data_IF_781147414883
#
_entry.id   IF_781147414883
#
_cell.length_a   1.000
_cell.length_b   1.000
_cell.length_c   1.000
_cell.angle_alpha   90.00
_cell.angle_beta   90.00
_cell.angle_gamma   90.00
#
_symmetry.space_group_name_H-M   'P 1'
#
loop_
_entity.id
_entity.type
_entity.pdbx_description
1 polymer ?
#
# COMPACT_ATOMS: atom_id res chain seq x y z
N UNK A 1 13.18 19.11 36.75
CA UNK A 1 12.04 18.37 35.60
C UNK A 1 12.14 19.57 35.02
N UNK A 2 12.89 19.29 34.03
CA UNK A 2 13.17 20.20 32.32
C UNK A 2 13.60 19.23 31.03
N UNK A 3 13.76 17.84 31.16
CA UNK A 3 13.99 16.87 30.05
C UNK A 3 12.87 16.69 29.14
N UNK A 4 12.02 16.86 29.43
CA UNK A 4 10.58 16.30 29.08
C UNK A 4 9.95 17.16 27.89
N UNK A 5 9.63 17.96 28.31
CA UNK A 5 9.71 19.36 26.71
C UNK A 5 10.38 18.64 25.54
N UNK A 6 11.78 18.12 24.95
CA UNK A 6 11.58 18.03 23.72
C UNK A 6 11.13 16.65 23.01
N UNK A 7 11.15 15.91 23.85
CA UNK A 7 10.49 14.80 23.67
C UNK A 7 9.21 14.58 23.13
N UNK A 8 8.31 15.53 23.94
CA UNK A 8 7.01 15.49 23.51
C UNK A 8 6.65 16.21 22.42
N UNK A 9 7.59 17.77 22.63
CA UNK A 9 7.25 18.08 21.55
C UNK A 9 7.40 17.25 19.58
N UNK A 10 8.63 16.35 19.72
CA UNK A 10 9.17 15.66 18.68
C UNK A 10 8.00 14.56 18.30
N UNK A 11 7.45 14.04 19.05
CA UNK A 11 6.19 13.14 19.24
C UNK A 11 5.05 13.69 18.24
N UNK A 12 4.68 14.67 18.88
CA UNK A 12 3.83 15.65 18.49
C UNK A 12 4.14 16.28 16.94
N UNK A 13 5.22 16.23 16.60
CA UNK A 13 5.47 16.98 15.43
C UNK A 13 5.44 15.98 14.20
N UNK A 14 5.86 14.55 14.90
CA UNK A 14 5.81 13.29 14.19
C UNK A 14 4.26 13.11 13.81
N UNK A 15 3.79 13.30 15.02
CA UNK A 15 2.11 12.49 14.84
C UNK A 15 1.55 13.42 13.84
N UNK A 16 1.67 14.91 13.30
CA UNK A 16 1.43 15.90 12.86
C UNK A 16 1.80 15.57 11.25
N UNK A 17 2.78 15.07 10.93
CA UNK A 17 3.46 14.83 9.72
C UNK A 17 3.07 13.62 9.44
N UNK A 18 2.28 12.21 9.77
CA UNK A 18 2.15 11.56 9.75
C UNK A 18 0.59 11.91 9.02
N UNK A 19 -0.89 12.64 9.89
CA UNK A 19 -1.58 13.11 9.49
C UNK A 19 -1.50 13.96 8.01
N UNK A 20 -0.85 14.42 8.04
CA UNK A 20 -0.53 15.55 6.96
C UNK A 20 0.03 14.50 5.78
N UNK A 21 0.31 13.70 5.96
CA UNK A 21 0.55 12.88 4.58
C UNK A 21 -0.78 12.27 4.37
N UNK A 22 -1.74 11.44 5.38
CA UNK A 22 -2.83 10.54 5.12
C UNK A 22 -3.97 11.55 4.60
N UNK A 23 -3.66 12.81 4.88
CA UNK A 23 -4.56 14.21 4.49
C UNK A 23 -4.07 14.01 2.94
N UNK A 24 -3.17 14.19 2.53
CA UNK A 24 -3.00 14.54 1.24
C UNK A 24 -3.15 13.26 0.59
N UNK A 25 -3.03 11.97 0.75
CA UNK A 25 -3.41 10.63 -0.08
C UNK A 25 -4.43 11.10 0.27
N UNK A 26 -5.44 10.89 1.05
CA UNK A 26 -7.00 10.99 0.74
C UNK A 26 -7.35 11.87 -0.21
N UNK A 27 -6.54 13.35 0.17
CA UNK A 27 -7.61 14.31 -1.28
C UNK A 27 -7.02 14.08 -2.32
N UNK A 28 -5.65 13.61 -2.58
CA UNK A 28 -5.52 13.36 -4.16
C UNK A 28 -6.20 12.20 -4.57
N UNK A 29 -6.51 11.17 -3.83
CA UNK A 29 -7.22 10.06 -4.34
C UNK A 29 -8.53 10.05 -4.89
N UNK A 30 -9.14 11.40 -3.68
CA UNK A 30 -10.39 11.51 -4.07
C UNK A 30 -10.45 12.84 -5.47
N UNK A 31 -9.82 14.02 -5.33
CA UNK A 31 -9.79 14.88 -6.45
C UNK A 31 -9.51 13.84 -7.77
N UNK A 32 -8.79 13.17 -7.47
CA UNK A 32 -7.96 12.67 -8.76
C UNK A 32 -9.22 11.42 -9.79
N UNK A 33 -9.66 10.72 -9.18
CA UNK A 33 -11.44 10.45 -9.09
C UNK A 33 -12.80 11.82 -9.33
N UNK A 34 -12.66 12.36 -8.47
CA UNK A 34 -13.98 13.40 -8.99
C UNK A 34 -13.22 14.05 -10.27
N UNK A 35 -12.00 14.44 -10.86
CA UNK A 35 -11.74 14.62 -11.57
C UNK A 35 -12.25 14.05 -13.06
N UNK A 36 -11.64 12.76 -12.56
CA UNK A 36 -11.84 11.73 -13.48
C UNK A 36 -13.40 11.44 -14.25
N UNK A 37 -14.50 11.49 -12.88
CA UNK A 37 -15.86 11.26 -13.49
C UNK A 37 -16.34 12.49 -14.15
N UNK A 38 -16.05 13.71 -13.48
CA UNK A 38 -16.44 14.81 -13.99
C UNK A 38 -15.94 15.25 -15.26
N UNK A 39 -14.81 15.25 -15.66
CA UNK A 39 -14.24 16.21 -16.95
C UNK A 39 -13.53 15.14 -17.59
N UNK A 40 -13.60 13.58 -17.38
CA UNK A 40 -12.55 13.02 -18.15
C UNK A 40 -13.81 11.73 -18.57
N UNK A 41 -14.94 11.26 -17.44
CA UNK A 41 -15.99 10.57 -17.83
C UNK A 41 -15.31 8.92 -17.19
N UNK A 42 -14.25 8.98 -16.44
CA UNK A 42 -13.95 7.84 -16.26
C UNK A 42 -12.58 6.92 -17.46
N UNK A 43 -12.04 8.16 -18.43
CA UNK A 43 -11.32 7.47 -19.10
C UNK A 43 -9.96 7.97 -18.65
N UNK A 44 -9.58 8.22 -17.46
CA UNK A 44 -8.02 7.56 -17.00
C UNK A 44 -8.11 6.67 -16.30
N UNK A 45 -9.02 5.68 -16.10
CA UNK A 45 -9.02 4.16 -15.58
C UNK A 45 -8.24 3.82 -17.14
N UNK A 46 -7.64 4.02 -18.13
CA UNK A 46 -7.04 3.21 -18.94
C UNK A 46 -5.49 3.21 -18.52
N UNK A 47 -5.27 4.25 -18.01
CA UNK A 47 -3.56 4.36 -17.19
C UNK A 47 -3.17 3.39 -16.57
N UNK A 48 -4.28 2.86 -15.83
CA UNK A 48 -3.66 1.82 -15.50
C UNK A 48 -2.55 0.49 -15.53
N UNK A 49 -2.34 -0.07 -14.94
CA UNK A 49 -1.04 -1.63 -15.40
C UNK A 49 -2.03 -2.47 -16.61
N UNK A 50 -1.61 -2.28 -17.53
CA UNK A 50 -2.29 -3.24 -18.82
C UNK A 50 -0.70 -4.76 -19.16
N UNK A 51 -1.38 -5.33 -18.31
CA UNK A 51 -0.25 -6.75 -18.41
C UNK A 51 0.45 -6.70 -19.64
N UNK A 52 1.92 -6.79 -19.97
CA UNK A 52 2.87 -7.17 -20.78
C UNK A 52 3.00 -6.00 -22.26
N UNK A 53 2.32 -4.89 -22.08
CA UNK A 53 1.82 -3.83 -23.07
C UNK A 53 3.29 -3.17 -22.64
N UNK A 54 3.51 -2.11 -23.65
CA UNK A 54 4.87 -1.38 -23.59
C UNK A 54 3.81 0.06 -22.58
N UNK A 55 2.84 0.58 -23.06
CA UNK A 55 2.04 1.39 -22.79
C UNK A 55 1.72 1.38 -21.01
N UNK A 56 2.00 0.12 -20.90
CA UNK A 56 1.20 -0.47 -19.60
C UNK A 56 1.72 -0.16 -18.40
N UNK A 57 3.04 -0.39 -18.86
CA UNK A 57 4.33 -0.36 -17.77
C UNK A 57 4.37 0.82 -16.52
N UNK A 58 3.60 2.30 -17.16
CA UNK A 58 3.43 3.65 -16.46
C UNK A 58 2.17 3.02 -15.20
N UNK A 59 1.43 2.18 -16.01
CA UNK A 59 0.65 2.27 -14.64
C UNK A 59 0.87 1.73 -13.05
N UNK A 60 2.00 1.06 -13.36
CA UNK A 60 2.91 0.72 -12.16
C UNK A 60 3.03 1.97 -11.26
N UNK A 61 3.17 3.43 -11.86
CA UNK A 61 3.14 4.07 -10.80
C UNK A 61 1.83 5.26 -10.85
N UNK A 62 0.75 5.29 -11.75
CA UNK A 62 -0.58 5.63 -11.75
C UNK A 62 -1.36 4.94 -11.18
N UNK A 63 -1.65 3.52 -11.12
CA UNK A 63 -2.41 2.52 -10.89
C UNK A 63 -2.89 2.81 -9.67
N UNK A 64 -2.30 2.97 -8.75
CA UNK A 64 -2.71 2.90 -7.26
C UNK A 64 -3.23 4.29 -7.30
N UNK A 65 -3.49 5.94 -8.12
CA UNK A 65 -4.56 6.60 -8.14
C UNK A 65 -5.95 6.60 -8.74
N UNK A 66 -5.69 5.47 -9.34
CA UNK A 66 -6.94 5.38 -10.73
C UNK A 66 -8.00 4.84 -10.09
N UNK A 67 -9.37 4.82 -9.58
CA UNK A 67 -10.09 4.03 -9.46
C UNK A 67 -11.38 3.82 -10.61
N UNK A 68 -11.79 2.59 -10.73
CA UNK A 68 -13.11 2.76 -11.62
C UNK A 68 -14.60 3.19 -10.75
N UNK A 69 -14.68 4.29 -10.05
CA UNK A 69 -15.66 4.58 -9.68
C UNK A 69 -15.78 4.75 -8.16
N UNK A 70 -16.53 5.54 -7.29
CA UNK A 70 -16.68 6.46 -5.94
C UNK A 70 -16.43 5.07 -5.14
N UNK A 71 -17.33 4.09 -5.46
CA UNK A 71 -17.40 2.96 -4.55
C UNK A 71 -16.33 2.16 -4.76
N UNK A 72 -15.52 2.09 -5.45
CA UNK A 72 -14.33 1.21 -5.16
C UNK A 72 -13.20 1.90 -4.77
N UNK A 73 -12.63 3.60 -4.67
CA UNK A 73 -12.18 4.36 -3.97
C UNK A 73 -12.66 4.26 -2.24
N UNK A 74 -14.00 4.40 -2.25
CA UNK A 74 -14.39 4.19 -0.88
C UNK A 74 -14.14 2.71 0.09
N UNK A 75 -14.00 1.81 -0.71
CA UNK A 75 -13.59 0.29 -0.12
C UNK A 75 -12.27 0.29 -0.24
N UNK A 76 -11.49 1.58 -0.58
CA UNK A 76 -9.70 1.56 -0.89
C UNK A 76 -9.38 2.59 0.47
N UNK A 77 -10.44 3.34 0.80
CA UNK A 77 -10.07 4.59 1.89
C UNK A 77 -9.21 4.60 2.54
N UNK A 78 -10.66 3.65 3.51
CA UNK A 78 -10.18 3.08 5.09
C UNK A 78 -8.60 2.05 5.62
N UNK A 79 -8.66 0.95 4.68
CA UNK A 79 -7.15 0.50 4.75
C UNK A 79 -6.77 1.06 4.56
N UNK A 80 -6.43 2.26 3.06
CA UNK A 80 -5.01 2.42 2.77
C UNK A 80 -4.43 3.68 4.06
N UNK A 81 -5.62 4.04 4.53
CA UNK A 81 -5.25 5.28 5.65
C UNK A 81 -4.68 4.48 6.75
N UNK A 82 -5.60 3.43 7.53
CA UNK A 82 -5.08 2.73 8.90
C UNK A 82 -3.90 2.01 8.91
N UNK A 83 -4.17 1.32 7.54
CA UNK A 83 -2.44 0.62 7.28
C UNK A 83 -1.21 1.40 6.92
N UNK A 84 -1.66 2.73 6.15
CA UNK A 84 -0.41 3.35 6.26
C UNK A 84 0.35 3.78 7.03
N UNK A 85 -1.06 4.19 8.17
CA UNK A 85 -0.55 5.01 9.68
C UNK A 85 -0.16 3.69 10.73
N UNK A 86 -0.17 2.40 10.31
CA UNK A 86 0.59 0.92 11.16
C UNK A 86 2.19 1.03 10.78
N UNK A 87 2.24 1.27 9.49
CA UNK A 87 3.77 1.05 9.07
C UNK A 87 4.09 2.16 8.86
N UNK A 88 3.42 3.19 9.54
CA UNK A 88 4.43 4.26 9.48
C UNK A 88 4.91 4.59 11.56
N UNK A 89 4.11 3.99 12.01
CA UNK A 89 4.78 3.81 13.45
C UNK A 89 5.78 3.22 13.65
N UNK A 90 6.60 2.48 12.77
CA UNK A 90 8.22 2.60 12.52
C UNK A 90 8.77 3.62 12.30
N UNK A 91 8.38 4.13 11.05
CA UNK A 91 8.71 5.24 11.38
C UNK A 91 8.07 6.09 9.38
N UNK A 92 7.93 6.86 8.90
CA UNK A 92 7.60 7.69 8.27
C UNK A 92 8.74 7.59 6.68
N UNK A 93 9.77 7.07 6.76
CA UNK A 93 10.91 6.50 5.90
C UNK A 93 10.51 5.51 5.56
N UNK A 94 10.17 4.40 6.65
CA UNK A 94 10.08 3.33 6.48
C UNK A 94 8.97 2.96 5.52
N UNK A 95 7.59 3.92 6.15
CA UNK A 95 6.60 3.93 4.91
C UNK A 95 6.67 4.26 3.54
N UNK A 96 7.41 5.01 3.93
CA UNK A 96 8.04 5.58 1.69
C UNK A 96 8.67 4.92 1.01
N UNK A 97 9.75 3.81 1.96
CA UNK A 97 10.52 3.05 1.14
C UNK A 97 9.35 1.66 0.98
N UNK A 98 8.83 0.96 2.17
CA UNK A 98 7.54 0.18 1.92
C UNK A 98 6.91 0.49 0.74
N UNK A 99 6.49 1.52 0.57
CA UNK A 99 5.21 2.24 -0.67
C UNK A 99 6.30 2.15 -2.03
N UNK A 100 7.05 2.74 -2.12
CA UNK A 100 8.24 2.02 -3.71
C UNK A 100 8.24 1.56 -4.03
N UNK A 101 8.88 -0.03 -2.83
CA UNK A 101 9.13 -1.07 -2.75
C UNK A 101 7.69 -2.00 -3.47
N UNK A 102 6.88 -1.65 -3.08
CA UNK A 102 5.42 -2.49 -3.23
C UNK A 102 4.77 -1.75 -4.42
N UNK A 103 5.11 -0.82 -4.76
CA UNK A 103 4.50 -0.12 -6.13
C UNK A 103 5.39 -0.53 -7.04
N UNK A 104 6.58 -0.62 -6.70
CA UNK A 104 7.36 -0.78 -7.96
C UNK A 104 7.67 -2.55 -8.51
N UNK A 105 8.07 -3.31 -7.30
CA UNK A 105 7.80 -5.27 -6.98
C UNK A 105 6.35 -5.21 -7.46
N UNK A 106 5.43 -5.12 -6.84
CA UNK A 106 4.14 -5.29 -7.37
C UNK A 106 3.56 -5.49 -8.30
N UNK A 107 3.67 -3.78 -8.64
CA UNK A 107 2.98 -3.80 -9.95
C UNK A 107 4.02 -4.14 -11.06
N UNK A 108 5.55 -4.12 -10.91
CA UNK A 108 6.02 -4.78 -11.84
C UNK A 108 5.71 -6.52 -12.57
N UNK A 109 5.50 -6.93 -11.36
CA UNK A 109 5.07 -8.54 -10.97
C UNK A 109 3.62 -8.68 -11.76
N UNK A 110 2.48 -7.71 -11.35
CA UNK A 110 1.12 -7.72 -12.04
C UNK A 110 1.24 -7.41 -13.68
N UNK A 111 2.31 -5.70 -13.58
CA UNK A 111 2.90 -6.11 -15.89
C UNK A 111 2.57 -7.11 -16.42
N UNK A 112 3.74 -8.17 -15.47
CA UNK A 112 4.37 -9.35 -15.92
C UNK A 112 3.62 -10.33 -16.28
N UNK A 113 3.36 -10.31 -15.26
CA UNK A 113 2.25 -11.74 -14.61
C UNK A 113 0.22 -11.86 -14.70
N UNK A 114 0.12 -10.04 -14.16
CA UNK A 114 -1.32 -10.57 -14.19
C UNK A 114 -2.06 -10.69 -15.44
N UNK A 115 -1.52 -11.55 -16.55
CA UNK A 115 -2.65 -11.85 -17.70
C UNK A 115 -2.54 -13.26 -17.35
N UNK A 116 -1.53 -13.90 -17.23
CA UNK A 116 -1.19 -15.36 -16.47
C UNK A 116 -2.55 -16.26 -16.29
N UNK A 117 -3.27 -15.77 -15.57
CA UNK A 117 -4.12 -16.63 -14.31
C UNK A 117 -5.81 -16.10 -14.81
N UNK A 118 -5.65 -14.54 -15.89
CA UNK A 118 -7.38 -14.05 -16.36
C UNK A 118 -7.47 -14.09 -17.61
N UNK A 119 -8.82 -14.54 -17.37
CA UNK A 119 -9.20 -14.85 -19.35
C UNK A 119 -9.79 -13.64 -20.07
N UNK A 120 -8.55 -12.72 -20.62
CA UNK A 120 -8.76 -11.15 -20.64
C UNK A 120 -7.81 -10.39 -20.65
N UNK A 121 -8.07 -9.48 -21.43
CA UNK A 121 -6.96 -7.76 -21.19
C UNK A 121 -7.45 -7.04 -19.64
N UNK A 122 -7.11 -7.36 -18.78
CA UNK A 122 -7.88 -6.53 -17.61
C UNK A 122 -6.84 -5.06 -17.23
N UNK A 123 -7.22 -4.29 -17.10
CA UNK A 123 -6.53 -3.01 -16.76
C UNK A 123 -6.51 -3.06 -14.99
N UNK A 124 -5.31 -3.09 -14.45
CA UNK A 124 -5.27 -3.47 -13.15
C UNK A 124 -5.52 -1.61 -12.77
N UNK A 125 -6.08 -1.17 -11.74
CA UNK A 125 -6.14 0.12 -11.10
C UNK A 125 -6.54 -0.14 -9.85
N UNK A 126 -6.79 1.12 -9.27
CA UNK A 126 -6.85 1.09 -7.70
C UNK A 126 -5.93 0.98 -6.30
N UNK A 127 -5.82 1.79 -5.32
CA UNK A 127 -4.74 1.51 -4.61
C UNK A 127 -4.60 0.19 -4.07
N UNK A 128 -5.44 -0.88 -4.15
CA UNK A 128 -5.79 -1.68 -3.59
C UNK A 128 -4.38 -3.02 -3.47
N UNK A 129 -3.43 -3.02 -4.66
CA UNK A 129 -2.27 -3.43 -4.98
C UNK A 129 -1.37 -2.89 -3.57
N UNK A 130 -1.30 -1.59 -3.20
CA UNK A 130 -0.59 -1.04 -2.69
C UNK A 130 -1.04 -1.37 -1.07
N UNK A 131 -2.67 -1.61 -0.92
CA UNK A 131 -2.65 -1.66 0.50
C UNK A 131 -2.67 -3.22 0.85
N UNK A 132 -2.34 -4.16 -0.26
CA UNK A 132 -2.36 -5.38 0.04
C UNK A 132 -0.61 -5.28 -0.03
N UNK A 133 -0.14 -4.77 -0.22
CA UNK A 133 1.41 -4.81 0.21
C UNK A 133 1.77 -4.23 1.58
N UNK A 134 0.94 -3.11 2.36
CA UNK A 134 1.07 -2.75 3.49
C UNK A 134 0.12 -3.84 4.27
N UNK A 135 -0.82 -4.45 4.20
CA UNK A 135 -0.75 -5.81 5.18
C UNK A 135 0.12 -6.70 4.63
N UNK A 136 0.66 -7.42 3.86
CA UNK A 136 1.85 -8.53 3.51
C UNK A 136 2.99 -7.81 4.57
N UNK A 137 3.74 -6.48 4.61
CA UNK A 137 4.64 -5.69 5.05
C UNK A 137 3.81 -6.45 6.70
N UNK A 138 2.89 -5.89 7.03
CA UNK A 138 2.84 -5.63 8.62
C UNK A 138 2.29 -7.14 9.67
N UNK A 139 2.14 -8.27 8.24
CA UNK A 139 1.89 -9.45 8.75
C UNK A 139 3.22 -9.94 8.57
N UNK A 140 4.06 -9.85 7.78
CA UNK A 140 5.53 -10.14 8.03
C UNK A 140 6.05 -9.89 8.85
N UNK A 141 6.32 -8.27 9.41
CA UNK A 141 7.31 -8.01 10.24
C UNK A 141 7.04 -8.27 11.43
N UNK A 142 5.75 -8.71 11.96
CA UNK A 142 6.20 -9.45 13.45
C UNK A 142 7.24 -10.77 13.66
N UNK A 143 7.14 -11.43 12.23
CA UNK A 143 8.16 -12.92 12.24
C UNK A 143 9.62 -12.13 11.78
N UNK A 144 10.21 -11.33 11.09
CA UNK A 144 11.27 -10.97 10.97
C UNK A 144 11.65 -9.90 12.19
N UNK A 145 11.14 -9.08 13.01
CA UNK A 145 11.56 -7.88 13.83
C UNK A 145 11.62 -8.60 15.20
N UNK A 146 10.39 -9.55 15.10
CA UNK A 146 10.52 -10.71 16.45
C UNK A 146 10.26 -9.69 17.60
N UNK A 147 10.16 -8.31 17.90
CA UNK A 147 9.63 -7.64 19.16
C UNK A 147 8.50 -8.32 19.51
N UNK A 148 7.99 -7.58 20.77
CA UNK A 148 6.62 -7.97 20.96
C UNK A 148 5.84 -7.18 20.66
N UNK A 149 5.99 -5.53 20.02
CA UNK A 149 5.46 -4.98 19.80
C UNK A 149 5.15 -5.10 18.25
N UNK A 150 5.71 -5.67 17.64
CA UNK A 150 6.09 -6.00 16.17
C UNK A 150 4.88 -6.96 15.74
N UNK A 151 4.99 -8.14 16.76
CA UNK A 151 3.97 -9.39 16.83
C UNK A 151 2.46 -9.18 17.00
N UNK A 152 2.32 -8.05 18.14
CA UNK A 152 1.34 -7.71 18.61
C UNK A 152 0.43 -6.91 17.49
N UNK A 153 1.22 -5.95 16.68
CA UNK A 153 0.34 -5.31 15.89
C UNK A 153 0.22 -6.60 14.43
N UNK A 154 0.66 -7.45 14.69
CA UNK A 154 0.60 -8.50 12.78
C UNK A 154 -0.12 -9.28 13.72
N UNK A 155 -0.94 -9.64 14.67
CA UNK A 155 -1.63 -10.16 15.33
C UNK A 155 -3.04 -9.39 15.51
N UNK A 156 -3.09 -7.75 15.70
CA UNK A 156 -4.23 -6.99 15.61
C UNK A 156 -4.60 -6.80 13.79
N UNK A 157 -3.45 -6.50 13.14
CA UNK A 157 -3.90 -6.31 12.11
C UNK A 157 -4.78 -7.64 11.00
N UNK A 158 -3.99 -9.14 11.35
CA UNK A 158 -4.57 -10.26 11.34
C UNK A 158 -5.95 -10.41 11.72
N UNK A 159 -6.56 -10.32 12.73
CA UNK A 159 -7.74 -9.93 13.65
C UNK A 159 -8.78 -8.89 12.35
N UNK A 160 -8.24 -7.77 12.42
CA UNK A 160 -9.12 -6.51 12.00
C UNK A 160 -9.08 -6.69 10.39
N UNK A 161 -8.30 -6.74 9.69
CA UNK A 161 -7.80 -7.52 8.41
C UNK A 161 -7.42 -8.56 7.45
N UNK A 162 -8.02 -9.38 8.61
CA UNK A 162 -8.12 -11.16 7.77
C UNK A 162 -8.94 -11.41 6.85
N UNK A 163 -10.18 -11.02 6.87
CA UNK A 163 -10.65 -10.95 5.64
C UNK A 163 -10.25 -11.08 4.42
N UNK A 164 -9.44 -9.69 4.07
CA UNK A 164 -8.92 -8.96 2.96
C UNK A 164 -7.86 -9.90 2.57
N UNK A 165 -7.40 -11.30 2.99
CA UNK A 165 -7.08 -12.59 2.47
C UNK A 165 -7.48 -13.49 1.01
N UNK A 166 -8.94 -12.81 1.58
CA UNK A 166 -9.95 -13.67 0.10
C UNK A 166 -9.61 -12.23 -1.07
N UNK A 167 -9.10 -11.25 -1.19
CA UNK A 167 -8.81 -10.68 -2.07
C UNK A 167 -8.04 -10.74 -3.12
N UNK A 168 -6.70 -11.89 -2.67
CA UNK A 168 -6.21 -12.23 -3.04
C UNK A 168 -6.04 -13.44 -4.23
N UNK A 169 -7.79 -14.34 -4.43
CA UNK A 169 -8.35 -14.90 -5.04
C UNK A 169 -9.05 -14.35 -5.78
N UNK A 170 -9.48 -15.25 -7.19
CA UNK A 170 -9.65 -15.06 -8.70
C UNK A 170 -11.21 -14.77 -8.00
N UNK A 171 -11.98 -14.76 -7.07
CA UNK A 171 -13.71 -14.82 -6.60
C UNK A 171 -14.52 -14.19 -7.18
N UNK A 172 -14.06 -13.07 -7.40
CA UNK A 172 -14.87 -11.83 -8.28
C UNK A 172 -14.70 -11.03 -9.29
N UNK A 173 -15.49 -11.12 -10.23
CA UNK A 173 -15.23 -10.46 -11.50
C UNK A 173 -15.04 -9.07 -11.40
N UNK A 174 -13.85 -8.42 -12.20
CA UNK A 174 -13.54 -7.22 -11.99
C UNK A 174 -12.58 -7.14 -10.79
N UNK A 175 -12.32 -7.46 -10.09
CA UNK A 175 -11.04 -7.30 -8.84
C UNK A 175 -9.60 -7.70 -9.56
N UNK A 176 -9.22 -6.61 -9.19
CA UNK A 176 -7.33 -7.04 -9.89
C UNK A 176 -6.98 -7.79 -8.63
N UNK A 177 -7.20 -9.12 -8.20
CA UNK A 177 -6.81 -9.54 -6.87
C UNK A 177 -4.89 -10.33 -7.42
N UNK A 178 -4.52 -10.47 -9.07
CA UNK A 178 -3.57 -10.11 -9.13
C UNK A 178 -2.64 -9.41 -8.73
N UNK A 179 -2.84 -7.74 -8.83
CA UNK A 179 -2.68 -7.01 -8.56
C UNK A 179 -2.71 -7.24 -6.42
N UNK A 180 -3.75 -7.80 -6.01
CA UNK A 180 -4.21 -8.07 -4.91
C UNK A 180 -2.57 -9.19 -4.45
N UNK A 181 -2.35 -10.00 -5.03
CA UNK A 181 -1.48 -11.25 -4.79
C UNK A 181 -0.13 -10.82 -4.52
N UNK A 182 0.32 -10.01 -5.69
CA UNK A 182 1.85 -9.57 -5.97
C UNK A 182 2.02 -8.44 -5.07
N UNK A 183 0.86 -7.29 -4.68
CA UNK A 183 1.02 -6.60 -3.45
C UNK A 183 1.43 -7.31 -2.18
N UNK A 184 0.83 -8.30 -2.01
CA UNK A 184 0.56 -8.46 -0.99
C UNK A 184 2.07 -9.27 -0.47
N UNK A 185 3.13 -10.01 -1.78
CA UNK A 185 3.98 -11.00 -1.84
C UNK A 185 5.07 -9.58 -1.72
N UNK A 186 5.13 -8.78 -2.25
CA UNK A 186 5.76 -7.73 -2.47
C UNK A 186 6.27 -6.41 -0.71
N UNK A 187 5.12 -6.80 -0.17
CA UNK A 187 4.95 -6.15 1.14
C UNK A 187 5.67 -7.42 1.97
N UNK A 188 6.01 -8.21 1.60
CA UNK A 188 6.42 -9.34 2.59
C UNK A 188 8.01 -8.98 2.43
N UNK A 189 8.30 -8.88 1.22
CA UNK A 189 9.72 -9.09 0.32
C UNK A 189 10.43 -7.68 1.25
N UNK A 190 9.43 -6.53 1.48
CA UNK A 190 9.84 -5.03 1.78
C UNK A 190 10.24 -4.85 3.24
N UNK A 191 9.34 -5.45 3.87
CA UNK A 191 9.45 -6.03 5.42
C UNK A 191 10.73 -7.12 5.40
N UNK A 192 11.07 -8.28 4.96
CA UNK A 192 12.20 -8.56 5.25
C UNK A 192 13.85 -7.90 5.09
N UNK A 193 13.39 -6.82 3.95
CA UNK A 193 14.69 -6.08 3.10
C UNK A 193 14.70 -4.89 4.83
N UNK A 194 13.67 -3.94 5.01
CA UNK A 194 13.57 -2.87 6.00
C UNK A 194 13.59 -3.25 7.44
N UNK A 195 13.33 -4.85 7.67
CA UNK A 195 13.48 -5.13 9.07
C UNK A 195 14.84 -5.93 9.21
N UNK A 196 15.55 -6.21 8.25
CA UNK A 196 16.47 -7.22 8.86
C UNK A 196 17.51 -6.22 9.04
N UNK A 197 17.83 -5.47 9.31
CA UNK A 197 19.01 -4.71 8.87
C UNK A 197 19.80 -4.34 10.04
N UNK A 198 20.75 -5.31 11.03
CA UNK A 198 21.17 -4.53 12.25
C UNK A 198 21.39 -3.00 11.81
N UNK A 199 21.08 -2.38 13.04
CA UNK A 199 22.20 -1.14 13.38
C UNK A 199 23.45 -1.27 12.97
N UNK A 200 23.84 -0.75 11.42
CA UNK A 200 25.45 -1.33 11.38
C UNK A 200 26.29 -0.03 12.42
N UNK A 201 25.52 1.14 13.32
CA UNK A 201 25.98 2.35 13.95
C UNK A 201 25.65 2.35 15.52
N UNK A 202 26.34 1.42 15.57
CA UNK A 202 25.80 1.53 17.28
C UNK A 202 27.72 1.63 18.20
N UNK A 203 28.55 1.35 17.64
CA UNK A 203 30.20 1.36 17.54
C UNK A 203 30.64 2.86 17.04
N UNK A 204 30.48 3.79 17.47
CA UNK A 204 31.31 5.41 17.58
C UNK A 204 30.70 6.21 18.61
#
# INVERSE_FOLDING_TARGET
MSSDRPLLSELKSATVARFQLLGIILITLWCIEIIDFLVFGGHLDRYGIRPRSIDGIWGILFAPFLHGGFNHLLANTVPMLTLSWWVMLRSIDTWIKATVMITILGGASTWLLGSLFSLGSTVHIGASGLIFGYLGFLVARGYYERTMGAIAISLFILVTYGAMFWGVLPTQPGISWESHLFGFISGIVAAYWLTSKPDIISDR
#
